data_IF_317833027037
#
_entry.id   IF_317833027037
#
_cell.length_a   1.000
_cell.length_b   1.000
_cell.length_c   1.000
_cell.angle_alpha   90.00
_cell.angle_beta   90.00
_cell.angle_gamma   90.00
#
_symmetry.space_group_name_H-M   'P 1'
#
loop_
_entity.id
_entity.type
_entity.pdbx_description
1 polymer ?
#
# COMPACT_ATOMS: atom_id res chain seq x y z
N UNK A 1 -31.32 27.18 25.04
CA UNK A 1 -32.23 26.84 24.10
C UNK A 1 -31.54 27.45 23.03
N UNK A 2 -32.03 26.19 21.90
CA UNK A 2 -31.42 25.89 20.19
C UNK A 2 -31.55 27.32 19.32
N UNK A 3 -30.71 27.73 19.17
CA UNK A 3 -31.15 28.09 17.98
C UNK A 3 -31.14 27.96 16.68
N UNK A 4 -32.44 28.35 15.94
CA UNK A 4 -32.66 27.81 14.42
C UNK A 4 -32.55 28.58 13.24
N UNK A 5 -31.70 28.53 12.84
CA UNK A 5 -31.59 28.95 11.02
C UNK A 5 -32.79 28.63 9.88
N UNK A 6 -33.14 28.83 9.49
CA UNK A 6 -34.06 28.46 8.54
C UNK A 6 -33.43 29.33 7.45
N UNK A 7 -32.57 29.69 7.27
CA UNK A 7 -31.64 30.47 6.13
C UNK A 7 -30.06 29.89 6.41
N UNK A 8 -29.35 30.20 5.38
CA UNK A 8 -27.74 29.52 5.03
C UNK A 8 -27.51 30.88 5.99
N UNK A 9 -26.32 30.24 6.56
CA UNK A 9 -25.38 31.41 7.48
C UNK A 9 -24.51 31.44 6.94
N UNK A 10 -24.27 32.42 6.12
CA UNK A 10 -22.84 33.51 5.42
C UNK A 10 -22.11 34.29 6.82
N UNK A 11 -20.82 33.74 6.98
CA UNK A 11 -20.32 34.22 7.98
C UNK A 11 -19.07 35.68 7.67
N UNK A 12 -19.39 36.12 6.50
CA UNK A 12 -18.85 37.73 6.22
C UNK A 12 -17.43 37.36 6.09
N UNK A 13 -16.55 36.22 5.42
CA UNK A 13 -15.03 35.90 5.50
C UNK A 13 -14.97 35.51 6.79
N UNK A 14 -15.75 35.56 7.81
CA UNK A 14 -15.11 35.74 9.26
C UNK A 14 -14.81 33.85 9.36
N UNK A 15 -14.53 33.43 10.49
CA UNK A 15 -14.45 31.62 10.65
C UNK A 15 -15.83 31.29 12.01
N UNK A 16 -15.85 30.42 12.03
CA UNK A 16 -16.21 29.82 13.07
C UNK A 16 -15.41 29.16 13.98
N UNK A 17 -14.76 30.04 14.97
CA UNK A 17 -14.01 29.51 16.03
C UNK A 17 -14.29 28.95 17.14
N UNK A 18 -13.35 27.87 17.63
CA UNK A 18 -13.59 26.26 18.88
C UNK A 18 -15.41 26.38 18.29
N UNK A 19 -15.38 25.90 17.01
CA UNK A 19 -16.53 25.16 16.59
C UNK A 19 -16.73 23.67 17.03
N UNK A 20 -17.82 22.79 17.34
CA UNK A 20 -18.05 21.59 17.26
C UNK A 20 -18.93 21.10 16.14
N UNK A 21 -18.42 20.18 15.45
CA UNK A 21 -19.52 19.52 14.01
C UNK A 21 -20.18 18.53 14.63
N UNK A 22 -21.06 18.35 13.82
CA UNK A 22 -22.13 17.35 14.65
C UNK A 22 -21.46 16.34 14.91
N UNK A 23 -21.21 15.73 16.07
CA UNK A 23 -20.90 14.46 17.16
C UNK A 23 -22.20 13.28 16.57
N UNK A 24 -21.93 12.09 16.26
CA UNK A 24 -22.75 10.53 16.39
C UNK A 24 -22.32 9.71 16.29
N UNK A 25 -23.18 8.72 16.56
CA UNK A 25 -22.16 7.25 16.88
C UNK A 25 -22.24 6.43 15.28
N UNK A 26 -23.58 7.09 14.56
CA UNK A 26 -23.38 6.56 13.13
C UNK A 26 -23.76 7.62 12.24
N UNK A 27 -23.80 7.31 10.76
CA UNK A 27 -24.15 8.36 9.89
C UNK A 27 -24.98 8.98 9.91
N UNK A 28 -25.98 10.19 9.70
CA UNK A 28 -26.99 10.44 9.62
C UNK A 28 -27.77 10.12 8.36
N UNK A 29 -29.15 9.67 8.53
CA UNK A 29 -30.06 8.75 7.65
C UNK A 29 -30.92 9.57 6.83
N UNK A 30 -30.41 10.62 6.72
CA UNK A 30 -31.19 11.37 5.50
C UNK A 30 -30.27 12.90 5.49
N UNK A 31 -29.07 12.52 4.76
CA UNK A 31 -27.91 13.28 4.68
C UNK A 31 -28.15 14.59 3.60
N UNK A 32 -27.71 15.71 3.87
CA UNK A 32 -27.47 16.40 2.47
C UNK A 32 -26.10 16.38 2.06
N UNK A 33 -25.58 16.72 0.78
CA UNK A 33 -24.79 16.64 0.14
C UNK A 33 -23.98 17.81 0.55
N UNK A 34 -22.62 18.07 1.09
CA UNK A 34 -22.17 18.79 1.67
C UNK A 34 -21.72 18.83 3.30
N UNK A 35 -22.50 17.86 4.10
CA UNK A 35 -22.84 17.74 5.57
C UNK A 35 -21.40 17.40 5.35
N UNK A 36 -20.98 18.03 6.61
CA UNK A 36 -20.43 17.37 8.08
C UNK A 36 -20.34 16.63 9.56
N UNK A 37 -20.26 15.60 9.47
CA UNK A 37 -20.02 14.99 10.89
C UNK A 37 -18.58 14.31 11.40
N UNK A 38 -18.75 14.52 12.66
CA UNK A 38 -17.58 13.83 13.54
C UNK A 38 -18.60 12.20 13.98
N UNK A 39 -17.95 11.09 13.59
CA UNK A 39 -17.95 9.61 13.82
C UNK A 39 -17.57 9.41 15.22
N UNK A 40 -18.36 9.40 16.17
CA UNK A 40 -17.99 8.88 17.57
C UNK A 40 -17.46 7.78 17.84
N UNK A 41 -17.84 7.00 17.09
CA UNK A 41 -17.08 5.68 17.30
C UNK A 41 -15.83 4.98 16.29
N UNK A 42 -15.36 5.97 15.22
CA UNK A 42 -14.41 5.75 14.61
C UNK A 42 -13.60 6.52 14.59
N UNK A 43 -13.86 7.82 15.34
CA UNK A 43 -13.02 9.12 15.91
C UNK A 43 -12.60 9.81 14.61
N UNK A 44 -13.25 9.90 13.23
CA UNK A 44 -12.90 10.68 12.15
C UNK A 44 -14.14 11.68 11.58
N UNK A 45 -13.84 12.21 11.11
CA UNK A 45 -14.51 13.32 10.36
C UNK A 45 -15.32 12.74 9.15
N UNK A 46 -16.32 12.73 8.65
CA UNK A 46 -17.00 12.69 7.23
C UNK A 46 -17.57 13.30 6.46
N UNK A 47 -17.14 13.94 5.39
CA UNK A 47 -18.13 14.64 4.51
C UNK A 47 -19.18 13.97 3.53
N UNK A 48 -20.25 14.62 3.31
CA UNK A 48 -21.18 14.01 2.31
C UNK A 48 -20.93 14.17 0.92
N UNK A 49 -20.39 13.04 0.15
CA UNK A 49 -20.63 13.83 -1.38
C UNK A 49 -22.13 13.30 -2.10
N UNK A 50 -22.45 13.73 -3.45
CA UNK A 50 -23.65 12.97 -4.10
C UNK A 50 -24.26 11.32 -3.37
N UNK A 51 -23.08 11.19 -3.27
CA UNK A 51 -23.68 9.35 -3.38
C UNK A 51 -22.86 8.51 -1.84
N UNK A 52 -22.14 9.10 -1.08
CA UNK A 52 -21.84 8.35 -0.06
C UNK A 52 -20.99 9.60 0.78
N UNK A 53 -20.74 8.74 2.35
CA UNK A 53 -20.00 9.04 3.34
C UNK A 53 -18.48 9.27 3.07
N UNK A 54 -17.88 9.98 2.87
CA UNK A 54 -16.31 10.11 2.44
C UNK A 54 -15.65 10.69 3.83
N UNK A 55 -14.46 9.41 4.25
CA UNK A 55 -13.24 9.82 5.26
C UNK A 55 -12.57 11.25 5.24
N UNK A 56 -12.43 12.25 5.44
CA UNK A 56 -12.18 13.05 5.13
C UNK A 56 -10.52 13.41 5.31
N UNK A 57 -10.23 12.16 6.22
CA UNK A 57 -8.78 11.53 6.65
C UNK A 57 -8.10 10.91 5.18
N UNK A 58 -9.19 10.46 4.30
CA UNK A 58 -8.69 9.61 3.18
C UNK A 58 -9.19 7.84 3.27
N UNK A 59 -9.00 7.43 2.05
CA UNK A 59 -9.75 6.23 2.44
C UNK A 59 -8.48 5.57 2.77
N UNK A 60 -6.81 5.68 2.01
CA UNK A 60 -5.89 4.31 2.24
C UNK A 60 -5.69 4.99 3.90
N UNK A 61 -5.62 4.58 4.75
CA UNK A 61 -5.19 4.75 6.19
C UNK A 61 -3.70 3.73 6.09
N UNK A 62 -2.81 3.08 5.21
CA UNK A 62 -1.86 2.47 5.26
C UNK A 62 -1.56 1.54 4.23
N UNK A 63 -0.50 1.19 3.80
CA UNK A 63 0.09 0.36 3.32
C UNK A 63 1.16 -0.70 3.50
N UNK A 64 0.75 -2.02 3.74
CA UNK A 64 2.12 -2.68 4.33
C UNK A 64 2.27 -3.75 2.95
N UNK A 65 3.77 -3.88 3.03
CA UNK A 65 4.48 -4.68 2.15
C UNK A 65 4.24 -6.08 2.14
N UNK A 66 3.48 -6.81 1.04
CA UNK A 66 3.65 -8.45 1.15
C UNK A 66 4.96 -9.16 0.66
N UNK A 67 4.58 -10.43 0.94
CA UNK A 67 6.18 -11.04 0.67
C UNK A 67 6.65 -11.05 -0.71
N UNK A 68 8.11 -10.39 -1.00
CA UNK A 68 8.66 -10.01 -1.51
C UNK A 68 9.19 -8.81 -1.95
N UNK A 69 8.38 -8.04 -1.26
CA UNK A 69 8.31 -6.53 -0.96
C UNK A 69 8.39 -5.98 0.19
N UNK A 70 9.75 -4.60 0.56
CA UNK A 70 10.00 -4.06 1.33
C UNK A 70 9.38 -2.67 1.23
N UNK A 71 9.25 -1.88 2.57
CA UNK A 71 8.47 -0.50 2.76
C UNK A 71 6.96 -0.15 2.81
N UNK A 72 6.28 0.42 2.53
CA UNK A 72 5.36 0.71 3.04
C UNK A 72 5.45 2.19 4.39
N UNK A 73 3.90 2.30 4.74
CA UNK A 73 3.35 3.18 5.56
C UNK A 73 2.12 3.71 6.05
N UNK A 74 2.23 4.74 6.81
CA UNK A 74 0.72 5.01 7.16
C UNK A 74 0.64 6.55 7.24
N UNK A 75 1.63 6.82 6.58
CA UNK A 75 1.40 8.89 6.49
C UNK A 75 2.80 9.05 5.50
N UNK A 76 2.61 9.89 4.81
CA UNK A 76 3.14 10.85 3.99
C UNK A 76 3.55 9.90 2.54
N UNK A 77 4.67 10.43 1.78
CA UNK A 77 5.08 9.90 0.99
C UNK A 77 5.64 8.30 1.38
N UNK A 78 4.72 7.29 0.79
CA UNK A 78 5.03 6.01 0.74
C UNK A 78 5.73 5.29 -0.23
N UNK A 79 6.91 4.28 0.22
CA UNK A 79 7.53 4.00 -0.87
C UNK A 79 7.48 2.29 -0.82
N UNK A 80 7.30 1.61 -1.62
CA UNK A 80 7.01 -0.01 -1.79
C UNK A 80 8.31 -0.27 -3.08
N UNK A 81 9.02 -1.30 -2.36
CA UNK A 81 10.40 -1.77 -3.43
C UNK A 81 10.09 -3.44 -3.45
N UNK A 82 10.97 -3.89 -4.64
CA UNK A 82 11.42 -5.44 -4.29
C UNK A 82 12.32 -5.55 -3.38
N UNK A 83 11.81 -6.40 -2.34
CA UNK A 83 12.76 -7.13 -1.46
C UNK A 83 14.28 -8.14 -1.83
N UNK A 84 15.23 -7.53 -1.94
CA UNK A 84 16.47 -7.95 -1.83
C UNK A 84 16.43 -9.98 -1.57
N UNK A 85 17.25 -10.14 -2.83
CA UNK A 85 17.15 -11.64 -2.53
C UNK A 85 18.44 -11.85 -2.10
N UNK A 86 18.77 -13.51 -1.71
CA UNK A 86 20.30 -13.35 -1.51
C UNK A 86 21.46 -13.68 -2.86
N UNK A 87 20.65 -13.68 -4.04
CA UNK A 87 21.36 -13.10 -5.18
C UNK A 87 22.02 -12.26 -5.25
N UNK A 88 23.43 -12.31 -5.00
CA UNK A 88 24.22 -11.49 -5.82
C UNK A 88 24.32 -11.16 -7.00
N UNK A 89 24.23 -10.08 -7.85
CA UNK A 89 24.47 -9.24 -9.22
C UNK A 89 25.55 -9.30 -9.63
N UNK A 90 25.37 -10.71 -10.45
CA UNK A 90 26.56 -10.85 -11.26
C UNK A 90 26.20 -12.19 -12.95
N UNK A 91 26.87 -11.96 -13.37
CA UNK A 91 26.25 -13.01 -14.83
C UNK A 91 26.64 -14.31 -14.15
N UNK A 92 25.88 -15.27 -14.22
CA UNK A 92 25.57 -17.14 -14.61
C UNK A 92 25.99 -17.40 -15.41
N UNK A 93 26.59 -18.91 -15.33
CA UNK A 93 26.98 -19.80 -16.56
C UNK A 93 28.39 -19.01 -17.25
N UNK A 94 29.07 -20.24 -17.69
CA UNK A 94 29.97 -19.66 -18.95
C UNK A 94 29.84 -20.77 -19.82
N UNK A 95 30.88 -21.03 -20.91
CA UNK A 95 31.06 -21.99 -21.77
C UNK A 95 31.53 -23.46 -20.96
N UNK A 96 32.20 -23.44 -19.79
CA UNK A 96 32.00 -24.55 -18.76
C UNK A 96 31.45 -24.74 -17.51
N UNK A 97 30.17 -23.91 -17.34
CA UNK A 97 29.36 -23.74 -16.15
C UNK A 97 28.29 -23.74 -17.06
N UNK A 98 27.17 -24.17 -16.33
CA UNK A 98 25.56 -23.69 -16.31
C UNK A 98 25.48 -23.23 -15.15
N UNK A 99 24.40 -21.91 -15.30
CA UNK A 99 23.70 -21.23 -14.03
C UNK A 99 22.77 -22.46 -13.67
N UNK A 100 22.56 -22.34 -12.08
CA UNK A 100 21.26 -22.89 -11.05
C UNK A 100 21.15 -22.12 -10.64
N UNK A 101 19.82 -22.34 -10.09
CA UNK A 101 18.70 -21.15 -9.37
C UNK A 101 17.86 -21.68 -8.82
N UNK A 102 17.26 -21.23 -7.44
CA UNK A 102 16.16 -21.37 -6.89
C UNK A 102 15.47 -20.48 -6.71
N UNK A 103 13.76 -20.96 -6.56
CA UNK A 103 12.95 -19.75 -6.41
C UNK A 103 11.96 -20.32 -5.09
N UNK A 104 11.34 -18.76 -4.94
CA UNK A 104 10.95 -18.97 -3.74
C UNK A 104 9.44 -19.52 -4.34
N UNK A 105 8.34 -19.18 -3.34
CA UNK A 105 6.88 -19.49 -3.74
C UNK A 105 6.14 -18.80 -4.38
N UNK A 106 6.77 -17.35 -4.56
CA UNK A 106 6.28 -16.32 -5.42
C UNK A 106 7.07 -15.89 -6.99
N UNK A 107 8.14 -17.13 -7.19
CA UNK A 107 8.84 -17.54 -8.00
C UNK A 107 10.00 -16.31 -8.65
N UNK A 108 10.20 -15.60 -7.37
CA UNK A 108 11.30 -14.73 -7.26
C UNK A 108 13.00 -15.84 -6.98
N UNK A 109 14.22 -15.78 -7.86
CA UNK A 109 15.33 -16.44 -7.50
C UNK A 109 16.00 -15.81 -5.87
N UNK A 110 15.91 -17.04 -5.60
CA UNK A 110 16.18 -16.93 -3.99
C UNK A 110 17.45 -17.16 -3.74
N UNK A 111 18.34 -18.33 -4.50
CA UNK A 111 19.77 -18.58 -5.15
C UNK A 111 20.02 -18.70 -6.45
N UNK A 112 21.32 -18.20 -7.03
CA UNK A 112 21.80 -18.10 -8.07
C UNK A 112 23.13 -19.20 -7.79
N UNK A 113 23.46 -19.24 -8.91
CA UNK A 113 25.14 -21.20 -8.66
C UNK A 113 25.37 -20.81 -9.76
N UNK A 114 27.12 -21.33 -10.24
CA UNK A 114 27.10 -21.98 -11.23
C UNK A 114 27.21 -23.19 -10.97
N UNK A 115 27.07 -24.47 -11.83
CA UNK A 115 27.76 -26.12 -11.64
C UNK A 115 28.22 -26.00 -13.24
N UNK A 116 29.74 -26.45 -12.35
CA UNK A 116 30.51 -26.54 -13.51
C UNK A 116 30.08 -28.37 -14.50
N UNK A 117 30.68 -27.76 -15.77
CA UNK A 117 29.87 -28.68 -16.87
C UNK A 117 31.28 -29.79 -16.94
N UNK A 118 31.16 -30.71 -16.18
CA UNK A 118 32.20 -31.82 -16.19
C UNK A 118 31.78 -32.69 -17.50
N UNK A 119 32.78 -33.05 -18.43
CA UNK A 119 32.64 -33.91 -19.10
C UNK A 119 34.39 -34.96 -19.00
N UNK A 120 34.13 -36.37 -18.24
CA UNK A 120 35.27 -36.81 -18.18
C UNK A 120 35.76 -37.62 -19.51
N UNK A 121 37.00 -38.01 -19.86
CA UNK A 121 36.82 -38.38 -21.18
C UNK A 121 37.00 -39.76 -21.26
N UNK A 122 36.22 -40.42 -20.36
CA UNK A 122 35.31 -41.78 -20.49
C UNK A 122 34.27 -41.66 -20.85
N UNK A 123 33.48 -40.67 -20.79
CA UNK A 123 32.27 -39.96 -21.14
C UNK A 123 32.28 -39.94 -22.80
N UNK A 124 33.56 -39.65 -23.17
CA UNK A 124 33.69 -40.19 -24.66
C UNK A 124 34.21 -40.81 -25.68
N UNK A 125 33.39 -41.89 -26.62
CA UNK A 125 33.99 -42.87 -26.25
C UNK A 125 35.24 -42.74 -27.89
N UNK A 126 35.28 -42.14 -28.77
CA UNK A 126 36.09 -41.88 -29.33
C UNK A 126 37.09 -41.26 -28.84
N UNK A 127 37.67 -40.63 -27.82
CA UNK A 127 38.82 -39.95 -27.30
C UNK A 127 40.20 -40.80 -27.14
N UNK A 128 40.00 -41.13 -28.03
CA UNK A 128 41.79 -42.08 -27.99
C UNK A 128 42.99 -41.29 -27.75
#
# INVERSE_FOLDING_TARGET
>A
MAMKFVTNLDLNKNELQNARVQNLATAPGSPVEGQIYYDTGDDTIYFRNASAWINIAGDISGVTAGTGLTGGGTSGVVTVTLANTAVTAAAYGSATAVATFTVDAQGRLTAAANATIAIPSTAVTDFT
#
